data_IF_699661977507
#
_entry.id   IF_699661977507
#
_cell.length_a   1.000
_cell.length_b   1.000
_cell.length_c   1.000
_cell.angle_alpha   90.00
_cell.angle_beta   90.00
_cell.angle_gamma   90.00
#
_symmetry.space_group_name_H-M   'P 1'
#
loop_
_entity.id
_entity.type
_entity.pdbx_description
1 polymer ?
#
# COMPACT_ATOMS: atom_id res chain seq x y z
N UNK A 1 -4.49 5.35 0.21
CA UNK A 1 -3.54 5.10 -0.55
C UNK A 1 -3.80 5.96 -1.84
N UNK A 2 -4.93 6.23 -2.70
CA UNK A 2 -4.80 6.68 -3.55
C UNK A 2 -5.48 8.30 -3.66
N UNK A 3 -5.37 8.72 -2.28
CA UNK A 3 -6.03 9.97 -1.93
C UNK A 3 -4.51 10.71 -1.52
N UNK A 4 -4.19 11.38 -2.59
CA UNK A 4 -2.90 12.56 -2.15
C UNK A 4 -2.57 12.94 -0.80
N UNK A 5 -1.59 12.93 -0.40
CA UNK A 5 -0.71 13.17 1.02
C UNK A 5 -0.23 14.34 0.79
N UNK A 6 -0.46 15.75 1.49
CA UNK A 6 0.28 16.94 1.59
C UNK A 6 1.06 16.82 2.41
N UNK A 7 2.24 17.49 2.04
CA UNK A 7 3.67 17.92 2.55
C UNK A 7 3.80 19.28 3.20
N UNK A 8 3.95 19.74 4.34
CA UNK A 8 4.63 20.96 4.55
C UNK A 8 5.85 21.47 5.74
N UNK A 9 6.87 21.48 4.63
CA UNK A 9 8.09 21.67 5.20
C UNK A 9 8.98 22.79 5.41
N UNK A 10 9.55 23.20 6.52
CA UNK A 10 10.52 24.35 7.13
C UNK A 10 11.92 23.59 6.83
N UNK A 11 12.44 24.46 6.58
CA UNK A 11 14.49 24.43 6.53
C UNK A 11 14.82 23.18 7.53
N UNK A 12 15.55 22.29 7.38
CA UNK A 12 15.90 20.97 8.04
C UNK A 12 14.86 19.84 8.39
N UNK A 13 13.47 20.55 7.92
CA UNK A 13 12.47 18.85 7.89
C UNK A 13 12.76 18.09 6.90
N UNK A 14 13.35 16.84 7.26
CA UNK A 14 13.98 15.43 7.16
C UNK A 14 13.00 14.43 7.09
N UNK A 15 12.94 13.78 5.54
CA UNK A 15 12.34 11.96 5.81
C UNK A 15 13.43 11.33 6.43
N UNK A 16 13.54 10.44 7.22
CA UNK A 16 14.55 9.34 7.16
C UNK A 16 14.31 8.20 5.80
N UNK A 17 15.65 7.47 5.92
CA UNK A 17 14.98 6.37 4.62
C UNK A 17 14.52 5.87 4.71
N UNK A 18 13.25 5.90 3.97
CA UNK A 18 12.17 5.10 3.69
C UNK A 18 12.59 4.15 2.22
N UNK A 19 11.81 2.99 2.32
CA UNK A 19 11.62 2.05 0.79
C UNK A 19 9.65 1.89 1.12
N UNK A 20 8.94 1.89 0.12
CA UNK A 20 7.36 1.23 0.15
C UNK A 20 7.79 0.16 0.90
N UNK A 21 6.86 -0.50 1.73
CA UNK A 21 6.48 -1.43 2.43
C UNK A 21 5.79 -2.82 0.97
N UNK A 22 4.81 -1.94 0.43
CA UNK A 22 4.19 -2.64 -0.53
C UNK A 22 4.97 -2.99 -1.88
N UNK A 23 5.88 -2.19 -1.98
CA UNK A 23 7.03 -1.56 -3.28
C UNK A 23 6.16 -1.59 -4.17
N UNK A 24 5.14 -0.26 -4.18
CA UNK A 24 4.32 0.92 -5.05
C UNK A 24 5.38 1.77 -5.63
N UNK A 25 5.16 1.91 -6.40
CA UNK A 25 5.83 3.28 -6.70
C UNK A 25 4.52 4.42 -6.53
N UNK A 26 5.46 5.59 -6.43
CA UNK A 26 4.70 7.08 -6.08
C UNK A 26 5.23 8.33 -6.27
N UNK A 27 4.70 9.55 -6.98
CA UNK A 27 4.97 10.21 -7.14
C UNK A 27 4.96 11.43 -5.63
N UNK A 28 5.76 12.36 -5.92
CA UNK A 28 5.65 13.83 -5.21
C UNK A 28 5.53 15.14 -6.20
N UNK A 29 5.07 15.73 -6.43
CA UNK A 29 4.96 17.34 -6.74
C UNK A 29 5.07 18.59 -5.49
N UNK A 30 6.37 19.18 -5.70
CA UNK A 30 6.55 20.44 -5.56
C UNK A 30 5.47 21.48 -5.88
N UNK A 31 4.42 21.77 -4.97
CA UNK A 31 3.36 23.43 -5.41
C UNK A 31 4.27 24.35 -5.25
N UNK A 32 5.26 24.64 -4.19
CA UNK A 32 5.43 26.49 -3.97
C UNK A 32 6.67 26.20 -2.71
N UNK A 33 7.40 27.25 -2.57
CA UNK A 33 8.23 27.52 -1.74
C UNK A 33 9.52 27.24 -1.93
N UNK A 34 10.71 26.58 -0.92
CA UNK A 34 11.94 26.50 -1.47
C UNK A 34 11.96 24.93 -1.93
N UNK A 35 13.51 24.84 -2.34
CA UNK A 35 13.98 23.50 -2.95
C UNK A 35 13.93 22.13 -2.30
N UNK A 36 13.96 20.85 -2.48
CA UNK A 36 13.99 20.13 -1.73
C UNK A 36 15.22 18.85 -2.17
N UNK A 37 16.01 18.31 -1.50
CA UNK A 37 17.22 17.73 -1.56
C UNK A 37 16.72 16.45 -1.57
N UNK A 38 16.75 15.75 -2.65
CA UNK A 38 16.16 14.26 -2.67
C UNK A 38 17.81 13.70 -2.56
N UNK A 39 17.62 11.83 -1.87
CA UNK A 39 18.50 11.10 -1.84
C UNK A 39 18.04 9.65 -2.53
N UNK A 40 18.36 8.87 -3.70
CA UNK A 40 18.26 7.88 -4.11
C UNK A 40 18.96 6.30 -3.93
N UNK A 41 18.45 5.44 -3.46
CA UNK A 41 19.38 4.02 -3.76
C UNK A 41 18.34 3.06 -4.78
N UNK A 42 18.28 2.65 -5.60
CA UNK A 42 18.03 1.77 -6.60
C UNK A 42 17.55 0.36 -5.77
N UNK A 43 17.00 -0.31 -6.10
CA UNK A 43 17.03 -1.68 -5.54
C UNK A 43 17.84 -2.75 -5.36
N UNK A 44 18.40 -2.38 -6.80
CA UNK A 44 19.85 -3.41 -7.02
C UNK A 44 20.92 -3.11 -6.18
N UNK A 45 21.16 -1.63 -5.41
CA UNK A 45 21.87 -1.72 -4.30
C UNK A 45 21.05 -1.94 -2.73
N UNK A 46 20.24 -2.36 -2.56
CA UNK A 46 19.39 -2.56 -1.78
C UNK A 46 20.42 -3.20 -0.81
N UNK A 47 21.23 -4.22 -1.16
CA UNK A 47 21.91 -5.29 -0.05
C UNK A 47 23.09 -4.47 0.15
N UNK A 48 24.01 -3.82 -0.49
CA UNK A 48 24.75 -3.09 -0.06
C UNK A 48 24.27 -1.90 0.95
N UNK A 49 23.38 -1.42 0.55
CA UNK A 49 22.74 -0.27 1.65
C UNK A 49 22.22 -0.86 3.03
N UNK A 50 21.72 -1.82 3.04
CA UNK A 50 21.65 -2.79 4.28
C UNK A 50 22.83 -3.34 4.93
N UNK A 51 24.11 -3.70 4.45
CA UNK A 51 25.16 -3.82 4.74
C UNK A 51 25.87 -2.53 5.52
N UNK A 52 26.25 -1.76 4.73
CA UNK A 52 26.37 -0.33 5.77
C UNK A 52 25.74 -0.06 6.31
N UNK A 53 24.51 -0.46 6.60
CA UNK A 53 23.36 0.44 7.64
C UNK A 53 23.91 -0.66 8.87
N UNK A 54 23.85 -1.81 8.49
CA UNK A 54 23.95 -2.69 9.78
C UNK A 54 25.70 -2.68 10.57
N UNK A 55 26.61 -1.79 9.65
CA UNK A 55 27.57 -1.55 10.11
C UNK A 55 27.69 -0.11 11.02
N UNK A 56 26.80 0.34 10.37
CA UNK A 56 26.71 2.23 10.58
C UNK A 56 25.64 2.41 12.05
N UNK A 57 24.97 1.75 11.94
CA UNK A 57 23.77 1.89 12.79
C UNK A 57 22.39 0.70 13.32
N UNK A 58 23.21 -0.22 13.65
CA UNK A 58 22.53 -2.06 13.45
C UNK A 58 22.11 -2.01 14.68
N UNK A 59 21.67 -1.07 15.33
CA UNK A 59 20.29 -1.60 16.06
C UNK A 59 19.01 -0.90 15.49
N UNK A 60 19.08 -0.24 14.27
CA UNK A 60 17.68 0.26 13.70
C UNK A 60 17.67 -0.77 12.45
N UNK A 61 18.26 -1.66 12.65
CA UNK A 61 18.22 -2.78 11.38
C UNK A 61 17.99 -3.99 11.96
N UNK A 62 16.67 -4.97 11.32
CA UNK A 62 15.97 -5.92 11.71
C UNK A 62 16.35 -7.30 11.28
N UNK A 63 16.36 -8.51 11.99
CA UNK A 63 16.33 -9.61 11.18
C UNK A 63 14.95 -10.00 10.85
N UNK A 64 14.61 -9.28 9.59
CA UNK A 64 13.43 -9.79 8.92
C UNK A 64 13.45 -9.48 7.30
N UNK A 65 12.48 -9.92 6.59
CA UNK A 65 12.38 -9.49 5.05
C UNK A 65 12.55 -7.97 4.97
N UNK A 66 11.81 -6.80 5.54
CA UNK A 66 11.34 -5.38 6.30
C UNK A 66 12.14 -4.91 6.94
N UNK A 67 13.56 -5.28 6.70
CA UNK A 67 15.30 -4.69 7.41
C UNK A 67 14.86 -3.23 8.75
N UNK A 68 13.92 -2.33 7.40
CA UNK A 68 14.08 -1.05 7.66
C UNK A 68 13.21 -0.56 7.97
N UNK A 69 12.38 -0.13 9.15
CA UNK A 69 11.37 0.24 9.21
C UNK A 69 11.00 1.49 9.04
N UNK A 70 9.69 1.89 8.53
CA UNK A 70 9.95 3.39 8.14
C UNK A 70 9.89 4.47 9.56
N UNK A 71 10.77 5.60 9.04
CA UNK A 71 10.94 6.57 9.96
C UNK A 71 12.20 6.53 10.80
N UNK A 72 13.08 5.41 10.98
CA UNK A 72 13.47 4.40 11.83
C UNK A 72 15.51 5.45 11.99
N UNK A 73 15.82 5.57 10.74
CA UNK A 73 16.78 5.83 10.85
C UNK A 73 17.45 6.98 9.67
N UNK A 74 18.29 7.87 9.98
CA UNK A 74 18.86 8.75 8.84
C UNK A 74 20.34 8.67 9.02
N UNK A 75 20.63 8.31 8.18
CA UNK A 75 22.43 8.32 8.01
C UNK A 75 22.87 9.33 6.73
N UNK A 76 23.82 10.27 6.89
CA UNK A 76 24.15 10.89 5.64
C UNK A 76 24.47 10.19 4.42
N UNK A 77 24.38 10.60 3.55
CA UNK A 77 24.56 10.34 2.65
C UNK A 77 26.12 10.10 1.69
N UNK A 78 26.75 10.81 2.35
CA UNK A 78 28.53 10.32 2.37
C UNK A 78 29.19 9.27 3.37
N UNK A 79 28.34 9.58 3.95
CA UNK A 79 28.85 7.80 5.17
C UNK A 79 28.78 6.49 4.20
N UNK A 80 27.76 6.51 3.88
CA UNK A 80 26.99 5.13 2.84
C UNK A 80 28.05 5.09 1.71
N UNK A 81 27.82 6.36 1.10
CA UNK A 81 29.06 6.25 -0.20
C UNK A 81 30.79 5.72 0.25
N UNK A 82 31.13 6.46 1.57
CA UNK A 82 32.09 5.56 2.10
C UNK A 82 32.40 4.05 2.61
N UNK A 83 31.29 3.43 2.69
CA UNK A 83 30.67 2.21 2.73
C UNK A 83 30.29 1.47 1.55
N UNK A 84 31.01 1.88 0.38
CA UNK A 84 30.41 1.10 -0.78
C UNK A 84 29.43 1.69 -1.06
N UNK A 85 28.09 2.16 -0.98
CA UNK A 85 26.59 2.16 -1.64
C UNK A 85 26.38 3.53 -2.70
N UNK A 86 26.36 2.70 -4.40
CA UNK A 86 25.75 3.61 -5.15
C UNK A 86 24.35 4.39 -4.71
N UNK A 87 24.54 5.73 -4.60
CA UNK A 87 23.06 6.50 -4.36
C UNK A 87 22.96 7.43 -5.74
N UNK A 88 22.05 7.49 -5.73
CA UNK A 88 21.28 9.40 -6.71
C UNK A 88 21.09 10.38 -5.99
N UNK A 89 21.58 11.73 -5.83
CA UNK A 89 20.75 12.58 -5.48
C UNK A 89 20.32 13.65 -6.51
N UNK A 90 18.91 14.39 -6.55
CA UNK A 90 18.62 15.47 -7.03
C UNK A 90 18.24 16.65 -5.97
N UNK A 91 18.26 18.02 -6.86
CA UNK A 91 17.69 18.69 -6.32
C UNK A 91 15.67 18.84 -6.85
N UNK A 92 14.59 19.31 -5.92
CA UNK A 92 13.57 19.24 -6.92
C UNK A 92 12.91 20.68 -6.56
N UNK A 93 13.15 21.54 -7.41
CA UNK A 93 12.57 22.77 -7.95
C UNK A 93 10.93 23.30 -7.75
N UNK A 94 10.44 23.98 -7.04
CA UNK A 94 8.89 24.39 -7.76
C UNK A 94 8.55 24.18 -8.99
N UNK A 95 7.23 23.57 -8.83
CA UNK A 95 6.74 23.02 -10.44
C UNK A 95 6.97 21.92 -10.65
N UNK A 96 8.44 21.32 -10.27
CA UNK A 96 8.76 19.69 -10.68
C UNK A 96 8.15 18.46 -9.72
N UNK A 97 8.18 17.06 -10.36
CA UNK A 97 7.55 15.94 -10.45
C UNK A 97 9.06 14.94 -9.84
N UNK A 98 8.89 14.60 -8.95
CA UNK A 98 9.56 13.31 -8.35
C UNK A 98 9.26 12.19 -8.53
N UNK A 99 9.09 11.61 -9.18
CA UNK A 99 9.41 9.96 -9.67
C UNK A 99 10.16 8.45 -8.88
N UNK A 100 9.56 8.17 -7.64
CA UNK A 100 9.64 7.01 -6.64
C UNK A 100 9.25 5.79 -7.78
N UNK A 101 10.56 4.76 -8.14
CA UNK A 101 10.37 3.53 -8.35
C UNK A 101 9.95 2.40 -7.44
N UNK A 102 9.51 1.41 -8.00
CA UNK A 102 9.09 0.00 -6.93
C UNK A 102 10.67 -0.17 -6.01
N UNK A 103 10.38 -0.18 -4.86
CA UNK A 103 11.49 -0.63 -3.98
C UNK A 103 12.76 -0.15 -3.87
N UNK A 104 12.75 1.42 -4.41
CA UNK A 104 13.91 2.44 -4.26
C UNK A 104 13.63 2.74 -2.79
N UNK A 105 14.55 3.07 -2.09
CA UNK A 105 15.19 3.87 -1.05
C UNK A 105 15.03 5.41 -1.15
N UNK A 106 14.57 5.91 -0.58
CA UNK A 106 14.64 7.90 -0.34
C UNK A 106 14.95 7.92 0.81
N UNK A 107 15.73 9.15 1.11
CA UNK A 107 15.40 10.05 2.16
C UNK A 107 15.61 11.83 1.23
N UNK A 108 14.91 12.60 2.12
CA UNK A 108 15.18 14.15 1.24
C UNK A 108 15.42 15.02 2.51
N UNK A 109 15.55 16.26 2.28
CA UNK A 109 15.58 17.34 3.11
C UNK A 109 15.27 18.65 2.50
N UNK A 110 14.50 19.46 3.57
CA UNK A 110 13.83 20.54 2.92
C UNK A 110 15.20 21.87 2.69
N UNK A 111 15.46 22.34 2.28
CA UNK A 111 16.11 23.55 1.98
C UNK A 111 15.46 25.17 2.23
N UNK A 112 13.60 25.02 3.13
CA UNK A 112 13.13 25.89 3.75
C UNK A 112 11.29 25.87 3.41
N UNK A 113 10.89 26.59 3.59
CA UNK A 113 9.24 26.21 3.54
C UNK A 113 8.77 25.72 2.18
N UNK A 114 8.39 24.65 2.52
CA UNK A 114 7.68 24.05 1.39
C UNK A 114 6.59 23.62 1.48
N UNK A 115 5.37 23.24 0.27
CA UNK A 115 4.58 22.38 -0.01
C UNK A 115 4.15 21.78 -0.90
N UNK A 116 4.25 20.68 -0.87
CA UNK A 116 4.31 19.69 -2.25
C UNK A 116 3.23 18.52 -1.38
N UNK A 117 3.06 17.55 -2.41
CA UNK A 117 2.13 16.68 -2.31
C UNK A 117 2.48 15.29 -3.21
N UNK A 118 2.08 14.09 -2.92
CA UNK A 118 2.96 12.73 -2.88
C UNK A 118 1.08 11.80 -3.17
N UNK A 119 1.56 10.70 -4.19
CA UNK A 119 0.33 9.71 -4.20
C UNK A 119 1.05 8.49 -4.55
N UNK A 120 0.69 7.15 -4.34
CA UNK A 120 0.80 6.16 -4.58
C UNK A 120 -0.10 5.53 -6.21
N UNK A 121 0.67 5.04 -6.78
CA UNK A 121 -0.60 4.50 -7.71
C UNK A 121 0.75 2.99 -8.32
N UNK A 122 -0.37 2.11 -8.59
CA UNK A 122 -0.28 0.90 -9.45
C UNK A 122 -0.59 0.21 -10.33
N UNK A 123 1.05 -0.44 -11.53
CA UNK A 123 0.58 -0.62 -12.90
C UNK A 123 0.32 -2.24 -12.50
N UNK A 124 -0.19 -2.54 -13.52
CA UNK A 124 -0.66 -3.98 -13.44
C UNK A 124 0.31 -5.09 -13.51
N UNK A 125 1.67 -5.14 -13.65
CA UNK A 125 2.62 -5.61 -13.66
C UNK A 125 3.03 -5.97 -11.75
N UNK A 126 2.63 -5.27 -10.98
CA UNK A 126 2.74 -5.06 -10.31
C UNK A 126 1.73 -6.09 -9.00
N UNK A 127 1.11 -6.87 -9.74
CA UNK A 127 0.12 -8.07 -9.21
C UNK A 127 1.11 -9.29 -9.14
N UNK A 128 2.05 -9.45 -10.13
CA UNK A 128 3.06 -10.60 -10.12
C UNK A 128 3.45 -10.55 -9.13
N UNK A 129 3.97 -9.20 -8.67
CA UNK A 129 4.68 -9.72 -7.37
C UNK A 129 4.06 -9.46 -5.72
N UNK A 130 2.62 -9.32 -6.48
CA UNK A 130 1.98 -8.50 -4.91
C UNK A 130 1.75 -10.00 -3.59
N UNK A 131 1.67 -11.43 -4.27
CA UNK A 131 1.47 -12.00 -2.77
C UNK A 131 2.86 -12.26 -2.05
N UNK A 132 3.98 -12.09 -2.75
CA UNK A 132 5.19 -12.13 -1.97
C UNK A 132 4.80 -10.63 -1.11
N UNK A 133 4.91 -9.39 -1.97
CA UNK A 133 5.10 -8.90 -1.22
C UNK A 133 4.31 -8.96 0.08
N UNK A 134 2.58 -8.51 0.24
CA UNK A 134 2.28 -8.84 1.49
C UNK A 134 2.40 -9.78 2.28
N UNK A 135 2.90 -11.57 1.90
CA UNK A 135 3.67 -12.45 2.73
C UNK A 135 4.75 -11.42 3.30
N UNK A 136 5.80 -10.67 3.01
CA UNK A 136 7.06 -10.41 3.30
C UNK A 136 6.30 -9.07 4.23
N UNK A 137 5.48 -8.24 4.56
CA UNK A 137 4.71 -7.42 5.09
C UNK A 137 4.61 -8.69 6.45
N UNK A 138 3.32 -9.28 6.48
CA UNK A 138 2.99 -9.96 7.29
C UNK A 138 4.07 -10.69 7.77
N UNK A 139 4.90 -11.23 7.78
CA UNK A 139 6.25 -11.75 8.16
C UNK A 139 7.27 -11.11 9.00
N UNK A 140 6.99 -10.01 8.74
CA UNK A 140 7.76 -8.32 9.35
C UNK A 140 7.01 -8.25 10.38
N UNK A 141 5.70 -8.44 10.72
CA UNK A 141 4.35 -7.64 11.41
C UNK A 141 4.74 -6.08 11.20
N UNK A 142 4.65 -5.63 9.62
CA UNK A 142 4.30 -4.27 9.46
C UNK A 142 3.06 -3.80 9.37
N UNK A 143 2.67 -3.30 9.23
CA UNK A 143 1.02 -2.26 9.27
C UNK A 143 0.53 -2.28 7.41
N UNK A 144 -0.49 -2.70 7.16
CA UNK A 144 -0.55 -2.44 5.74
C UNK A 144 -1.20 -1.50 5.49
N UNK A 145 -0.85 -0.86 4.82
CA UNK A 145 -1.99 0.40 4.21
C UNK A 145 -3.61 0.04 3.21
N UNK A 146 -3.52 -1.63 2.92
CA UNK A 146 -4.63 -1.77 1.96
C UNK A 146 -4.66 -3.35 2.07
N UNK A 147 -6.00 -4.20 2.15
CA UNK A 147 -5.97 -5.38 2.26
C UNK A 147 -6.06 -5.80 1.12
N UNK A 148 -4.81 -7.27 0.58
CA UNK A 148 -5.18 -7.54 -0.63
C UNK A 148 -5.85 -8.40 -1.07
N UNK A 149 -6.32 -9.40 -0.30
CA UNK A 149 -7.59 -9.56 -0.52
C UNK A 149 -9.01 -8.72 -0.61
N UNK A 150 -9.19 -8.06 0.13
CA UNK A 150 -9.97 -6.60 0.04
C UNK A 150 -9.89 -6.20 -2.01
N UNK A 151 -8.59 -5.52 -2.04
CA UNK A 151 -8.14 -5.19 -3.81
C UNK A 151 -8.42 -6.54 -4.26
N UNK A 152 -7.78 -7.68 -4.23
CA UNK A 152 -8.43 -8.78 -5.39
C UNK A 152 -9.60 -9.25 -5.69
N UNK A 153 -10.21 -8.83 -4.95
CA UNK A 153 -11.96 -9.04 -4.46
C UNK A 153 -12.92 -7.75 -5.23
N UNK A 154 -12.18 -6.65 -4.78
CA UNK A 154 -12.68 -5.32 -5.67
C UNK A 154 -12.54 -5.54 -6.92
N UNK A 155 -11.24 -5.44 -7.37
CA UNK A 155 -11.13 -5.30 -8.91
C UNK A 155 -11.69 -6.98 -9.80
N UNK A 156 -12.01 -7.87 -8.97
CA UNK A 156 -12.50 -9.12 -9.27
C UNK A 156 -13.91 -8.22 -10.08
N UNK A 157 -14.63 -8.14 -8.71
CA UNK A 157 -16.35 -7.73 -8.83
C UNK A 157 -16.31 -6.38 -9.84
N UNK A 158 -15.57 -5.59 -9.47
CA UNK A 158 -15.56 -4.41 -11.07
C UNK A 158 -15.69 -4.37 -12.45
N UNK A 159 -17.00 -4.15 -12.86
CA UNK A 159 -16.92 -4.66 -14.06
C UNK A 159 -16.36 -3.87 -15.12
N UNK A 160 -15.87 -2.57 -14.86
CA UNK A 160 -14.50 -1.87 -15.74
C UNK A 160 -13.30 -2.52 -15.56
N UNK A 161 -12.91 -3.74 -14.87
CA UNK A 161 -11.42 -4.10 -14.77
C UNK A 161 -10.86 -4.62 -16.18
N UNK A 162 -10.23 -4.41 -16.66
CA UNK A 162 -9.38 -4.87 -17.92
C UNK A 162 -9.34 -6.60 -17.77
N UNK A 163 -8.96 -6.63 -19.02
CA UNK A 163 -9.23 -8.27 -19.40
C UNK A 163 -7.94 -9.02 -18.61
N UNK A 164 -6.84 -8.80 -19.01
CA UNK A 164 -5.37 -8.58 -18.70
C UNK A 164 -5.07 -9.00 -16.90
N UNK A 165 -5.77 -7.69 -16.48
CA UNK A 165 -5.71 -7.30 -14.99
C UNK A 165 -6.36 -9.11 -14.50
N UNK A 166 -7.74 -9.28 -14.69
CA UNK A 166 -8.61 -9.76 -14.49
C UNK A 166 -7.77 -11.40 -14.55
N UNK A 167 -7.14 -11.73 -15.57
CA UNK A 167 -6.48 -13.16 -15.95
C UNK A 167 -5.32 -13.21 -14.53
N UNK A 168 -4.58 -12.25 -14.17
CA UNK A 168 -3.60 -12.32 -12.84
C UNK A 168 -4.33 -12.23 -11.50
N UNK A 169 -5.37 -11.75 -11.23
CA UNK A 169 -6.20 -11.66 -10.02
C UNK A 169 -6.72 -12.63 -10.31
N UNK A 170 -7.45 -13.54 -11.08
CA UNK A 170 -8.29 -14.81 -11.13
C UNK A 170 -8.06 -16.05 -10.37
N UNK A 171 -6.15 -16.19 -10.65
CA UNK A 171 -6.04 -17.35 -9.34
C UNK A 171 -5.66 -17.56 -8.45
N UNK A 172 -5.50 -15.75 -7.89
CA UNK A 172 -4.85 -15.42 -6.73
C UNK A 172 -5.91 -15.48 -5.63
N UNK A 173 -6.91 -14.93 -6.41
CA UNK A 173 -8.84 -15.28 -5.34
C UNK A 173 -9.13 -16.48 -5.48
N UNK A 174 -8.99 -17.39 -6.41
CA UNK A 174 -9.11 -18.86 -6.05
C UNK A 174 -8.10 -19.36 -5.16
N UNK A 175 -7.29 -19.03 -5.53
CA UNK A 175 -6.14 -19.65 -3.93
C UNK A 175 -6.42 -19.39 -2.44
N UNK A 176 -6.81 -17.79 -2.15
CA UNK A 176 -7.24 -17.09 -1.12
C UNK A 176 -8.83 -17.88 -0.55
N UNK A 177 -9.68 -18.29 -2.11
CA UNK A 177 -10.71 -18.46 -1.37
C UNK A 177 -10.24 -20.63 -1.43
N UNK A 178 -9.71 -20.93 -1.52
CA UNK A 178 -9.13 -22.26 -1.36
C UNK A 178 -8.59 -22.71 0.39
N UNK A 179 -7.63 -21.44 0.89
CA UNK A 179 -6.95 -21.45 1.96
C UNK A 179 -8.27 -21.22 3.12
N UNK A 180 -9.10 -20.19 2.38
CA UNK A 180 -10.14 -20.07 3.41
C UNK A 180 -11.27 -20.84 3.99
N UNK A 181 -11.31 -21.49 2.72
CA UNK A 181 -12.08 -22.55 3.32
C UNK A 181 -11.60 -23.88 4.36
N UNK A 182 -10.23 -24.08 3.82
CA UNK A 182 -9.29 -24.82 4.25
C UNK A 182 -9.26 -24.53 6.32
N UNK A 183 -9.69 -23.52 6.02
CA UNK A 183 -8.69 -23.21 7.34
C UNK A 183 -10.09 -23.01 8.32
N UNK A 184 -11.23 -22.34 7.67
CA UNK A 184 -12.71 -22.38 8.37
C UNK A 184 -13.01 -24.08 8.55
N UNK A 185 -12.59 -24.79 7.59
CA UNK A 185 -12.96 -26.21 8.04
C UNK A 185 -11.88 -26.94 9.37
N UNK A 186 -10.93 -26.35 9.48
CA UNK A 186 -9.89 -27.03 10.43
C UNK A 186 -10.44 -26.13 11.63
N UNK A 187 -10.56 -24.55 11.86
CA UNK A 187 -11.32 -24.49 12.65
C UNK A 187 -12.75 -24.94 13.38
N UNK A 188 -13.38 -25.66 12.39
CA UNK A 188 -14.90 -26.43 12.99
C UNK A 188 -14.46 -27.86 13.70
N UNK A 189 -13.28 -28.41 12.97
CA UNK A 189 -12.95 -29.73 13.48
C UNK A 189 -12.15 -29.47 15.14
N UNK A 190 -11.57 -28.04 15.04
CA UNK A 190 -10.93 -28.04 16.48
C UNK A 190 -12.55 -27.79 17.71
N UNK A 191 -13.86 -27.84 17.18
CA UNK A 191 -14.81 -27.05 17.72
C UNK A 191 -15.24 -25.54 17.42
N UNK A 192 -14.43 -24.68 16.68
CA UNK A 192 -15.36 -23.76 16.86
C UNK A 192 -16.92 -23.26 16.41
N UNK A 193 -17.82 -23.23 16.81
CA UNK A 193 -18.89 -23.44 16.64
C UNK A 193 -19.41 -22.10 15.92
N UNK A 194 -19.60 -21.20 17.05
CA UNK A 194 -20.19 -19.69 16.61
C UNK A 194 -19.42 -18.74 15.58
N UNK A 195 -20.15 -18.61 14.77
CA UNK A 195 -19.32 -17.97 13.54
C UNK A 195 -20.94 -16.55 13.27
N UNK A 196 -20.33 -15.72 12.44
CA UNK A 196 -21.40 -13.98 12.64
C UNK A 196 -20.55 -13.45 11.43
N UNK A 197 -21.52 -12.65 10.47
CA UNK A 197 -21.21 -12.22 9.98
C UNK A 197 -20.42 -10.80 9.78
N UNK A 198 -19.46 -10.51 9.56
CA UNK A 198 -18.77 -8.82 9.73
C UNK A 198 -19.65 -7.91 9.40
N UNK A 199 -20.16 -6.88 10.25
CA UNK A 199 -20.76 -5.29 9.97
C UNK A 199 -20.52 -5.01 9.16
N UNK A 200 -21.03 -5.21 7.77
CA UNK A 200 -19.97 -4.33 6.55
C UNK A 200 -20.71 -2.36 7.07
N UNK A 201 -19.89 -1.59 6.34
CA UNK A 201 -20.27 -0.23 6.65
C UNK A 201 -21.33 -0.29 5.60
N UNK A 202 -22.42 -0.52 6.58
CA UNK A 202 -23.75 0.18 5.71
C UNK A 202 -24.14 2.10 5.95
N UNK A 203 -24.60 2.40 5.23
CA UNK A 203 -24.66 3.88 4.67
C UNK A 203 -26.15 4.45 5.28
N UNK A 204 -26.52 3.58 6.94
CA UNK A 204 -27.04 4.14 7.63
C UNK A 204 -26.72 5.02 9.16
N UNK A 205 -27.14 6.38 9.07
CA UNK A 205 -27.15 7.49 9.53
C UNK A 205 -27.01 7.35 11.37
N UNK A 206 -26.83 5.85 11.72
CA UNK A 206 -26.70 5.38 13.29
C UNK A 206 -25.62 5.11 13.97
N UNK A 207 -24.96 5.99 14.56
CA UNK A 207 -23.87 6.14 15.21
C UNK A 207 -24.06 5.59 16.81
N UNK A 208 -23.50 4.31 16.33
CA UNK A 208 -23.41 3.67 18.10
C UNK A 208 -22.39 4.51 18.85
N UNK A 209 -22.73 5.26 19.67
CA UNK A 209 -21.57 6.01 20.50
C UNK A 209 -20.97 4.45 21.23
N UNK A 210 -19.59 3.98 21.21
CA UNK A 210 -18.74 3.71 21.84
C UNK A 210 -17.43 2.72 21.59
N UNK A 211 -17.14 3.05 20.03
CA UNK A 211 -16.40 1.83 19.33
C UNK A 211 -15.22 3.08 19.11
N UNK A 212 -13.72 2.81 19.28
CA UNK A 212 -12.63 3.10 18.80
C UNK A 212 -13.00 3.67 17.58
N UNK A 213 -12.04 5.02 16.88
CA UNK A 213 -12.14 5.29 15.73
C UNK A 213 -11.64 4.36 14.53
N UNK A 214 -10.41 3.15 15.16
CA UNK A 214 -10.21 1.87 14.34
C UNK A 214 -11.16 1.25 13.89
N UNK A 215 -12.42 0.81 14.64
CA UNK A 215 -13.04 -0.27 14.40
C UNK A 215 -14.18 0.06 13.58
N UNK A 216 -14.50 1.79 13.13
CA UNK A 216 -15.70 2.31 12.21
C UNK A 216 -15.42 1.87 10.49
N UNK A 217 -14.20 1.86 10.00
CA UNK A 217 -13.71 1.00 8.41
C UNK A 217 -13.85 0.24 7.90
N UNK A 218 -13.99 -1.04 9.34
CA UNK A 218 -13.44 -2.24 9.00
C UNK A 218 -12.07 -3.04 8.72
N UNK A 219 -10.93 -2.35 9.31
CA UNK A 219 -9.40 -1.96 8.89
C UNK A 219 -9.42 -3.44 10.47
N UNK A 220 -9.88 -3.98 10.49
CA UNK A 220 -9.29 -5.10 11.14
C UNK A 220 -7.41 -5.77 10.94
N UNK A 221 -6.67 -5.84 12.08
CA UNK A 221 -5.40 -6.57 12.10
C UNK A 221 -5.40 -7.69 13.10
N UNK A 222 -4.99 -8.55 12.72
CA UNK A 222 -4.35 -9.74 13.66
C UNK A 222 -3.50 -9.20 14.71
N UNK A 223 -3.28 -9.49 15.88
CA UNK A 223 -2.56 -9.35 16.93
C UNK A 223 -1.08 -9.62 16.97
N UNK A 224 -0.74 -11.23 16.02
CA UNK A 224 0.41 -11.50 15.99
C UNK A 224 0.94 -10.98 15.17
N UNK A 225 0.96 -11.22 13.66
CA UNK A 225 0.84 -11.05 12.59
C UNK A 225 0.80 -9.64 12.03
N UNK A 226 0.15 -8.87 12.60
CA UNK A 226 -0.37 -7.18 11.82
C UNK A 226 -0.92 -7.15 10.26
N UNK A 227 -1.54 -8.56 10.04
CA UNK A 227 -2.06 -8.75 8.49
C UNK A 227 -3.51 -7.93 8.38
N UNK A 228 -4.00 -7.55 8.13
CA UNK A 228 -5.46 -6.77 7.69
C UNK A 228 -6.27 -7.58 7.15
N UNK A 229 -7.36 -8.13 8.42
CA UNK A 229 -8.60 -9.20 8.07
C UNK A 229 -9.26 -8.98 7.33
N UNK A 230 -10.00 -9.03 6.19
CA UNK A 230 -11.06 -8.79 5.30
C UNK A 230 -11.77 -10.35 4.91
N UNK A 231 -11.53 -11.43 4.82
CA UNK A 231 -12.46 -12.40 4.37
C UNK A 231 -12.99 -13.08 5.61
N UNK A 232 -11.82 -13.39 6.54
CA UNK A 232 -12.83 -13.92 7.86
C UNK A 232 -11.46 -13.26 9.50
N UNK A 233 -11.96 -13.64 10.21
CA UNK A 233 -10.97 -13.47 11.64
C UNK A 233 -11.99 -13.97 12.78
N UNK A 234 -10.92 -14.31 13.55
CA UNK A 234 -11.69 -15.06 14.85
C UNK A 234 -11.28 -14.06 15.92
N UNK A 235 -12.02 -13.21 16.56
CA UNK A 235 -12.49 -12.30 17.83
C UNK A 235 -12.14 -13.49 19.47
N UNK A 236 -11.59 -12.75 20.24
CA UNK A 236 -11.50 -13.60 21.64
C UNK A 236 -12.38 -12.36 22.32
N UNK A 237 -13.42 -13.16 23.20
CA UNK A 237 -13.74 -11.64 23.84
C UNK A 237 -13.12 -11.37 24.95
N UNK A 238 -12.27 -12.66 25.81
CA UNK A 238 -11.63 -12.91 26.77
C UNK A 238 -10.58 -11.69 27.30
N UNK A 239 -9.76 -11.96 25.58
CA UNK A 239 -8.77 -10.50 25.98
C UNK A 239 -9.14 -9.92 24.91
N UNK A 240 -10.32 -9.52 24.56
CA UNK A 240 -10.91 -8.56 23.11
C UNK A 240 -9.74 -8.66 22.44
N UNK A 241 -8.74 -9.42 21.95
CA UNK A 241 -8.38 -10.08 21.15
C UNK A 241 -8.39 -10.27 19.52
N UNK A 242 -8.64 -10.22 18.44
CA UNK A 242 -8.51 -10.33 16.80
C UNK A 242 -7.23 -10.58 16.39
N UNK A 243 -7.62 -12.39 15.92
CA UNK A 243 -6.90 -12.86 14.74
C UNK A 243 -7.13 -13.04 13.32
N UNK A 244 -5.99 -13.62 12.30
CA UNK A 244 -5.87 -14.21 11.65
C UNK A 244 -6.41 -15.88 11.86
N UNK A 245 -6.93 -16.51 10.65
CA UNK A 245 -7.37 -17.60 10.76
C UNK A 245 -6.18 -19.12 11.49
N UNK A 246 -4.85 -18.64 10.79
CA UNK A 246 -3.75 -19.54 11.51
C UNK A 246 -3.66 -19.39 12.53
N UNK A 247 -3.20 -17.82 12.98
CA UNK A 247 -2.90 -17.55 14.38
C UNK A 247 -4.16 -18.09 15.57
N UNK A 248 -5.43 -18.03 15.04
CA UNK A 248 -6.32 -18.47 15.78
C UNK A 248 -6.24 -20.24 15.99
N UNK A 249 -6.22 -20.54 15.07
CA UNK A 249 -5.63 -21.82 15.06
C UNK A 249 -4.62 -22.27 15.68
N UNK A 250 -3.30 -21.92 15.89
CA UNK A 250 -2.29 -22.01 16.70
C UNK A 250 -3.06 -21.75 18.26
N UNK A 251 -3.41 -20.98 18.34
CA UNK A 251 -4.36 -20.35 20.05
C UNK A 251 -5.28 -21.39 20.75
N UNK A 252 -6.15 -22.08 19.25
CA UNK A 252 -7.25 -22.97 19.98
C UNK A 252 -6.57 -24.25 20.07
N UNK A 253 -5.77 -24.90 19.23
CA UNK A 253 -4.76 -26.39 19.14
C UNK A 253 -3.94 -26.27 20.81
N UNK A 254 -3.40 -25.50 20.83
CA UNK A 254 -2.98 -24.71 22.44
C UNK A 254 -3.60 -24.84 23.48
N UNK A 255 -4.50 -23.66 23.49
CA UNK A 255 -5.39 -23.52 24.95
C UNK A 255 -6.66 -23.38 24.00
N UNK A 256 -7.24 -24.54 24.47
CA UNK A 256 -8.38 -25.18 24.37
C UNK A 256 -10.00 -24.90 24.75
N UNK A 257 -9.35 -24.45 25.79
CA UNK A 257 -10.25 -23.58 26.89
C UNK A 257 -10.84 -22.24 26.59
N UNK A 258 -10.19 -21.39 25.74
CA UNK A 258 -10.02 -19.98 24.86
C UNK A 258 -11.68 -20.81 23.76
N UNK A 259 -12.07 -21.67 23.39
CA UNK A 259 -12.80 -21.61 22.15
C UNK A 259 -14.14 -21.24 22.53
N UNK A 260 -14.71 -21.43 23.92
CA UNK A 260 -15.68 -20.46 24.26
C UNK A 260 -15.71 -19.44 24.44
N UNK A 261 -14.84 -18.08 24.20
CA UNK A 261 -14.76 -16.97 24.13
C UNK A 261 -14.37 -16.47 22.80
N UNK A 262 -14.04 -17.50 22.02
CA UNK A 262 -13.57 -17.30 20.80
C UNK A 262 -14.66 -17.10 19.34
N UNK A 263 -15.02 -16.86 18.35
CA UNK A 263 -16.41 -16.56 17.40
C UNK A 263 -15.40 -16.64 16.08
N UNK A 264 -15.43 -17.17 14.92
CA UNK A 264 -15.34 -16.46 13.45
C UNK A 264 -16.48 -16.26 12.72
N UNK A 265 -15.67 -14.70 12.48
CA UNK A 265 -16.04 -13.23 12.03
C UNK A 265 -15.74 -13.32 10.16
N UNK A 266 -16.65 -13.15 9.27
CA UNK A 266 -16.61 -13.32 8.20
C UNK A 266 -17.26 -12.26 7.73
N UNK A 267 -16.52 -11.96 5.88
CA UNK A 267 -17.53 -11.06 5.08
C UNK A 267 -18.38 -11.64 4.53
N UNK A 268 -17.90 -13.03 3.88
CA UNK A 268 -18.30 -13.66 2.67
C UNK A 268 -18.39 -15.11 3.02
N UNK A 269 -19.46 -15.37 2.78
CA UNK A 269 -20.52 -16.66 3.25
C UNK A 269 -19.52 -18.05 2.02
N UNK A 270 -19.38 -18.43 2.17
CA UNK A 270 -18.95 -20.33 1.33
C UNK A 270 -19.59 -20.13 -0.62
N UNK A 271 -21.01 -19.64 -0.26
CA UNK A 271 -22.00 -19.43 -1.60
C UNK A 271 -21.44 -18.05 -2.11
N UNK A 272 -20.84 -17.65 -1.40
CA UNK A 272 -20.75 -15.99 -1.96
C UNK A 272 -19.70 -15.66 -2.42
N UNK A 273 -18.81 -16.69 -1.94
CA UNK A 273 -17.16 -16.45 -2.37
C UNK A 273 -17.30 -17.57 -4.16
N UNK A 274 -18.11 -18.70 -3.45
CA UNK A 274 -18.18 -19.72 -5.05
C UNK A 274 -19.02 -18.63 -6.39
N UNK A 275 -20.13 -17.37 -6.10
CA UNK A 275 -20.61 -16.92 -6.73
C UNK A 275 -19.79 -16.11 -7.14
N UNK A 276 -18.83 -15.39 -6.44
CA UNK A 276 -18.12 -13.88 -7.00
C UNK A 276 -17.06 -15.18 -8.39
N UNK A 277 -16.16 -15.90 -7.33
CA UNK A 277 -15.33 -16.72 -8.40
C UNK A 277 -15.81 -16.90 -9.65
N UNK A 278 -17.35 -17.68 -10.12
CA UNK A 278 -17.77 -17.94 -10.85
C UNK A 278 -18.23 -17.27 -11.92
N UNK A 279 -18.61 -15.86 -11.82
CA UNK A 279 -18.75 -14.85 -12.25
C UNK A 279 -17.73 -14.38 -13.38
N UNK A 280 -16.55 -15.21 -13.58
CA UNK A 280 -15.67 -14.34 -14.15
C UNK A 280 -14.88 -15.34 -15.01
N UNK A 281 -15.14 -16.44 -14.88
CA UNK A 281 -15.10 -17.53 -15.93
C UNK A 281 -15.65 -17.66 -17.36
N UNK A 282 -16.63 -17.04 -17.53
CA UNK A 282 -17.51 -16.75 -18.68
C UNK A 282 -17.15 -15.66 -19.57
N UNK A 283 -16.49 -14.74 -18.63
CA UNK A 283 -15.86 -13.74 -19.23
C UNK A 283 -14.48 -13.75 -19.84
N UNK A 284 -13.57 -14.75 -19.15
CA UNK A 284 -12.33 -15.33 -19.52
C UNK A 284 -12.35 -16.20 -21.11
N UNK A 285 -13.67 -17.17 -20.95
CA UNK A 285 -13.63 -17.87 -22.06
C UNK A 285 -13.86 -17.54 -23.69
N UNK A 286 -14.99 -16.38 -23.32
CA UNK A 286 -15.24 -15.28 -24.81
C UNK A 286 -14.12 -14.79 -25.53
N UNK A 287 -12.76 -14.67 -24.87
CA UNK A 287 -11.56 -14.09 -25.29
C UNK A 287 -10.19 -14.55 -25.23
N UNK A 288 -10.44 -15.54 -25.48
CA UNK A 288 -9.14 -16.84 -25.99
C UNK A 288 -8.53 -16.79 -27.45
N UNK A 289 -9.60 -15.80 -27.75
CA UNK A 289 -9.37 -15.95 -29.24
C UNK A 289 -7.98 -14.73 -30.19
N UNK A 290 -7.56 -13.73 -29.18
CA UNK A 290 -6.75 -12.74 -29.97
C UNK A 290 -5.61 -12.01 -29.03
N UNK A 291 -4.45 -12.56 -30.32
CA UNK A 291 -3.23 -12.05 -29.74
C UNK A 291 -3.02 -10.49 -29.45
N UNK A 292 -1.45 -10.47 -29.34
CA UNK A 292 -0.05 -10.64 -28.94
C UNK A 292 0.60 -10.29 -27.58
N UNK A 293 1.77 -11.09 -27.32
CA UNK A 293 2.88 -10.45 -26.90
C UNK A 293 3.38 -9.31 -26.97
N UNK A 294 3.45 -8.13 -26.18
CA UNK A 294 4.48 -7.44 -26.33
C UNK A 294 5.52 -7.15 -25.20
N UNK A 295 6.62 -7.51 -25.08
CA UNK A 295 7.84 -7.12 -24.57
C UNK A 295 8.57 -5.72 -24.43
N UNK A 296 8.11 -5.05 -23.36
CA UNK A 296 8.73 -3.76 -22.62
C UNK A 296 9.90 -4.75 -21.97
N UNK A 297 10.99 -3.95 -22.55
CA UNK A 297 12.34 -4.51 -21.67
C UNK A 297 12.51 -3.24 -20.73
N UNK A 298 13.01 -3.54 -19.94
CA UNK A 298 13.65 -3.11 -17.90
C UNK A 298 14.50 -1.86 -19.01
N UNK A 299 14.08 -0.73 -18.86
CA UNK A 299 14.75 0.55 -18.67
C UNK A 299 15.50 0.96 -17.67
N UNK A 300 16.83 1.25 -17.55
CA UNK A 300 17.72 1.83 -16.48
C UNK A 300 16.77 3.00 -15.74
N UNK A 301 16.83 3.01 -14.67
CA UNK A 301 16.95 3.98 -13.25
C UNK A 301 17.20 5.56 -14.08
N UNK A 302 16.37 6.23 -13.59
CA UNK A 302 16.06 7.73 -13.69
C UNK A 302 15.24 8.22 -12.66
N UNK A 303 15.95 9.50 -11.75
CA UNK A 303 15.27 10.09 -11.36
C UNK A 303 14.10 11.29 -12.47
N UNK A 304 13.46 10.56 -13.24
CA UNK A 304 12.63 11.52 -14.22
C UNK A 304 12.40 12.91 -13.87
N UNK A 305 12.68 13.54 -13.79
CA UNK A 305 12.42 15.40 -14.04
C UNK A 305 11.54 15.49 -15.38
N UNK A 306 9.72 16.03 -14.76
CA UNK A 306 9.67 16.86 -15.84
C UNK A 306 9.08 18.25 -15.83
N UNK A 307 9.51 18.94 -16.22
CA UNK A 307 9.48 20.40 -16.04
C UNK A 307 8.19 20.76 -17.49
N UNK A 308 6.87 21.18 -16.20
CA UNK A 308 5.91 21.65 -16.73
C UNK A 308 5.95 23.02 -17.35
N UNK A 309 6.54 23.26 -18.95
CA UNK A 309 6.59 24.53 -19.12
C UNK A 309 5.92 25.97 -18.59
N UNK A 310 6.62 26.83 -17.92
CA UNK A 310 6.09 28.08 -17.33
C UNK A 310 4.86 29.05 -18.04
N UNK A 311 4.57 28.49 -19.30
CA UNK A 311 3.70 29.52 -20.15
C UNK A 311 2.72 29.98 -20.14
N UNK A 312 1.93 29.41 -18.97
CA UNK A 312 0.16 29.95 -18.51
C UNK A 312 -0.11 30.86 -17.65
N UNK A 313 0.81 31.42 -16.78
CA UNK A 313 1.05 32.25 -15.52
C UNK A 313 1.39 33.48 -15.77
N UNK A 314 1.88 33.88 -17.00
CA UNK A 314 1.76 35.26 -17.30
C UNK A 314 0.79 36.18 -18.04
N UNK A 315 -0.58 36.50 -17.33
CA UNK A 315 -1.22 37.64 -17.33
C UNK A 315 -1.45 38.23 -16.31
N UNK A 316 -1.68 39.29 -16.12
CA UNK A 316 -1.33 40.51 -15.45
C UNK A 316 -2.55 40.40 -14.56
N UNK A 317 -2.73 40.34 -13.81
CA UNK A 317 -3.99 40.47 -12.06
C UNK A 317 -4.65 41.50 -12.50
N UNK A 318 -5.76 41.77 -12.91
CA UNK A 318 -6.48 43.26 -12.79
C UNK A 318 -6.79 43.39 -11.48
N UNK A 319 -6.40 44.75 -10.63
CA UNK A 319 -6.57 44.85 -9.42
C UNK A 319 -8.34 45.22 -9.52
N UNK A 320 -8.88 44.27 -8.61
CA UNK A 320 -10.43 44.61 -7.75
C UNK A 320 -11.00 43.85 -6.91
N UNK A 321 -11.46 44.41 -5.70
CA UNK A 321 -12.24 43.87 -4.90
C UNK A 321 -12.79 42.56 -4.24
N UNK A 322 -12.58 41.78 -3.15
CA UNK A 322 -13.23 41.55 -2.68
C UNK A 322 -14.60 40.38 -2.67
N UNK A 323 -14.42 39.08 -2.49
CA UNK A 323 -15.27 38.30 -1.96
C UNK A 323 -15.40 36.76 -3.00
N UNK A 324 -14.34 35.96 -2.74
CA UNK A 324 -14.91 34.42 -2.90
C UNK A 324 -13.39 33.79 -2.59
N UNK A 325 -13.33 32.48 -2.24
CA UNK A 325 -12.37 31.37 -1.26
C UNK A 325 -12.38 30.99 -2.24
N UNK A 326 -11.63 30.25 -3.30
CA UNK A 326 -10.91 29.85 -4.54
C UNK A 326 -10.10 29.15 -3.71
N UNK A 327 -10.86 27.69 -3.19
CA UNK A 327 -9.88 26.72 -2.75
C UNK A 327 -9.09 26.03 -3.24
N UNK A 328 -7.80 25.56 -2.38
CA UNK A 328 -6.70 24.43 -3.38
C UNK A 328 -7.20 23.55 -4.19
N UNK A 329 -6.58 23.55 -5.72
CA UNK A 329 -7.29 22.41 -6.31
C UNK A 329 -6.17 21.41 -6.22
N UNK A 330 -7.25 20.58 -5.09
CA UNK A 330 -6.29 19.25 -5.00
C UNK A 330 -6.25 17.92 -5.87
N UNK A 331 -6.11 18.49 -7.46
CA UNK A 331 -6.72 17.13 -8.40
C UNK A 331 -5.46 17.41 -9.65
N UNK A 332 -4.30 18.26 -9.58
CA UNK A 332 -3.37 17.90 -10.45
C UNK A 332 -2.58 17.03 -10.08
N UNK A 333 -1.82 16.49 -9.56
CA UNK A 333 -1.31 15.16 -9.25
C UNK A 333 -2.21 14.18 -9.53
N UNK A 334 -3.42 14.12 -9.54
CA UNK A 334 -4.00 13.03 -10.00
C UNK A 334 -4.52 12.89 -11.43
N UNK A 335 -4.29 14.17 -11.83
CA UNK A 335 -4.74 14.82 -13.42
C UNK A 335 -3.48 13.51 -14.36
N UNK A 336 -2.41 14.33 -14.22
CA UNK A 336 -1.14 13.63 -14.46
C UNK A 336 -0.81 12.19 -14.58
N UNK A 337 -1.13 11.71 -13.88
CA UNK A 337 -1.20 9.99 -13.60
C UNK A 337 -2.30 9.64 -14.42
N UNK A 338 -3.37 10.38 -14.41
CA UNK A 338 -4.38 9.53 -15.22
C UNK A 338 -4.14 9.61 -16.87
N UNK A 339 -3.53 10.87 -17.28
CA UNK A 339 -3.68 11.74 -18.67
C UNK A 339 -2.05 10.52 -19.19
N UNK A 340 -1.05 10.22 -18.42
CA UNK A 340 0.45 9.75 -18.89
C UNK A 340 0.33 8.38 -18.59
N UNK A 341 -0.08 7.84 -17.42
CA UNK A 341 0.15 6.29 -17.12
C UNK A 341 -0.74 5.75 -16.95
N UNK A 342 -1.26 4.66 -17.93
CA UNK A 342 -1.89 3.59 -17.17
C UNK A 342 -1.84 2.96 -16.04
N UNK A 343 -2.87 3.68 -15.21
CA UNK A 343 -2.58 3.03 -13.52
C UNK A 343 -3.98 2.20 -13.83
N UNK A 344 -3.97 1.36 -12.59
CA UNK A 344 -4.84 0.87 -12.12
C UNK A 344 -6.04 1.61 -11.07
N UNK A 345 -6.62 2.08 -11.37
CA UNK A 345 -7.90 2.72 -10.64
C UNK A 345 -8.76 2.29 -9.47
#
# INVERSE_FOLDING_TARGET
VTVPTLHVGMLFTTCCWYRDPHGLPWIEYLHTGASKIWYGIPDEYSCSFRSALEKLVPRYCRDRTIWLPSDTAMVPPSLLVKEGVSLCHTVQEPGQFILVFPRAFTSSVCTGYLVSESVYFAQPNWLTTAEQVFKDIQESCESSMVSLERLLFSIATDARSHVEVLRQVLPMVVRIRQQELSYRQELLTLGLKMSERLPLPEASGKRRKSRPARDEEGDYECEICRANLFVSLVTNSHEEGVYCLPHAIQLLTNKRHHLKYCKLMYTYDEEEMKREVNVFVPNLTLLSGCLPSVSLTLQTLRILRFDTNHKDLDKPVPSHDNTHNKGFDSCYTTRVLRENLHIIG
#
